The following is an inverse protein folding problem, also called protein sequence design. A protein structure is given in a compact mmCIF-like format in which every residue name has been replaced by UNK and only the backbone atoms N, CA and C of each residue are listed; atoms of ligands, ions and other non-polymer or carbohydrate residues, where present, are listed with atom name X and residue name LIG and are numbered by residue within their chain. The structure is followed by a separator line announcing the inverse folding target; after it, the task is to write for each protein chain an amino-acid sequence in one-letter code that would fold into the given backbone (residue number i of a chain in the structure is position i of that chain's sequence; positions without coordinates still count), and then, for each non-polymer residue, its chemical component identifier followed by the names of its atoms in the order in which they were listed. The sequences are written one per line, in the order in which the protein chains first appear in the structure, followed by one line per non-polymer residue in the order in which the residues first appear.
data_IF_578654254013
#
_entry.id   IF_578654254013
#
_cell.length_a   1.000
_cell.length_b   1.000
_cell.length_c   1.000
_cell.angle_alpha   90.00
_cell.angle_beta   90.00
_cell.angle_gamma   90.00
#
_symmetry.space_group_name_H-M   'P 1'
#
loop_
_entity.id
_entity.type
_entity.pdbx_description
1 polymer ?
#
# COMPACT_ATOMS: atom_id res chain seq x y z
N UNK A 1 -16.93 9.94 13.89
CA UNK A 1 -16.93 9.80 12.06
C UNK A 1 -17.37 9.10 11.42
N UNK A 2 -18.65 9.45 10.53
CA UNK A 2 -18.50 8.52 9.61
C UNK A 2 -17.68 8.95 8.33
N UNK A 3 -16.85 7.46 8.04
CA UNK A 3 -15.87 7.44 6.88
C UNK A 3 -16.64 7.42 5.50
N UNK A 4 -17.76 6.92 5.47
CA UNK A 4 -17.95 7.39 3.98
C UNK A 4 -19.72 7.91 4.11
N UNK A 5 -19.98 8.94 4.30
CA UNK A 5 -20.94 9.24 4.16
C UNK A 5 -22.37 8.99 3.71
N UNK A 6 -21.69 9.34 2.57
CA UNK A 6 -22.71 9.71 1.11
C UNK A 6 -22.75 7.47 0.77
N UNK A 7 -22.08 7.21 0.68
CA UNK A 7 -22.69 5.64 1.21
C UNK A 7 -23.47 4.98 2.11
N UNK A 8 -23.46 5.71 3.44
CA UNK A 8 -24.31 5.59 4.14
C UNK A 8 -25.68 6.21 4.44
N UNK A 9 -25.83 7.33 3.27
CA UNK A 9 -26.69 7.97 3.42
C UNK A 9 -27.59 7.48 2.21
N UNK A 10 -27.16 6.91 0.99
CA UNK A 10 -27.14 6.08 -0.30
C UNK A 10 -28.14 4.71 0.60
N UNK A 11 -27.40 4.24 1.35
CA UNK A 11 -27.59 3.12 2.11
C UNK A 11 -29.34 2.87 2.86
N UNK A 12 -29.11 4.24 3.40
CA UNK A 12 -30.45 4.47 4.14
C UNK A 12 -31.44 4.91 3.13
N UNK A 13 -31.01 5.55 2.26
CA UNK A 13 -32.43 6.11 1.22
C UNK A 13 -33.28 4.90 0.37
N UNK A 14 -32.45 4.07 0.30
CA UNK A 14 -32.48 2.39 -0.59
C UNK A 14 -33.29 1.85 0.39
N UNK A 15 -33.50 1.79 1.70
CA UNK A 15 -33.60 0.80 2.74
C UNK A 15 -33.58 -0.28 2.77
N UNK A 16 -32.66 -0.49 2.67
CA UNK A 16 -31.74 -2.16 2.75
C UNK A 16 -31.67 -2.80 3.88
N UNK A 17 -32.01 -3.88 4.12
CA UNK A 17 -32.14 -5.10 5.13
C UNK A 17 -31.61 -6.29 5.29
N UNK A 18 -29.98 -6.38 5.99
CA UNK A 18 -29.42 -7.69 5.32
C UNK A 18 -28.31 -7.33 3.95
N UNK A 19 -28.08 -8.26 3.56
CA UNK A 19 -26.77 -7.94 2.26
C UNK A 19 -27.42 -7.74 1.01
N UNK A 20 -26.81 -6.57 0.25
CA UNK A 20 -27.18 -6.90 -1.33
C UNK A 20 -26.13 -6.99 -2.14
N UNK A 21 -26.79 -8.16 -2.86
CA UNK A 21 -25.57 -8.25 -4.31
C UNK A 21 -24.84 -7.12 -4.82
N UNK A 22 -24.44 -7.43 -5.31
CA UNK A 22 -23.25 -6.36 -6.07
C UNK A 22 -24.23 -5.99 -7.29
N UNK A 23 -23.88 -6.89 -8.04
CA UNK A 23 -24.59 -6.24 -9.08
C UNK A 23 -26.25 -5.64 -8.79
N UNK A 24 -27.06 -5.76 -8.16
CA UNK A 24 -28.37 -5.22 -7.65
C UNK A 24 -28.13 -4.13 -7.57
N UNK A 25 -26.91 -3.89 -6.74
CA UNK A 25 -26.33 -2.63 -6.44
C UNK A 25 -25.76 -1.62 -7.52
N UNK A 26 -25.18 -2.07 -8.46
CA UNK A 26 -24.92 -1.93 -9.68
C UNK A 26 -26.15 -0.79 -10.33
N UNK A 27 -27.28 -1.89 -10.42
CA UNK A 27 -28.36 -1.86 -11.01
C UNK A 27 -29.40 -0.37 -10.49
N UNK A 28 -28.98 -0.63 -8.82
CA UNK A 28 -29.91 0.41 -8.09
C UNK A 28 -29.72 1.76 -7.74
N UNK A 29 -27.93 2.01 -7.73
CA UNK A 29 -27.24 2.72 -7.44
C UNK A 29 -25.80 2.73 -7.92
N UNK A 30 -25.41 2.53 -8.75
CA UNK A 30 -24.13 2.36 -9.26
C UNK A 30 -23.60 3.30 -9.97
N UNK A 31 -24.31 4.34 -9.66
CA UNK A 31 -23.47 5.82 -9.60
C UNK A 31 -22.82 6.39 -8.30
N UNK A 32 -23.35 5.52 -7.09
CA UNK A 32 -22.26 6.00 -5.93
C UNK A 32 -20.73 5.57 -5.84
N UNK A 33 -20.84 4.34 -7.04
CA UNK A 33 -19.46 3.60 -7.38
C UNK A 33 -18.38 4.79 -8.36
N UNK A 34 -18.63 6.19 -8.56
CA UNK A 34 -18.13 7.05 -8.55
C UNK A 34 -17.24 7.99 -7.60
N UNK A 35 -17.90 7.71 -6.02
CA UNK A 35 -17.21 7.66 -5.27
C UNK A 35 -16.20 6.61 -4.44
N UNK A 36 -16.34 6.25 -4.98
CA UNK A 36 -15.28 4.92 -4.86
C UNK A 36 -14.00 5.19 -4.85
N UNK A 37 -13.28 5.27 -3.83
CA UNK A 37 -11.86 5.23 -4.10
C UNK A 37 -10.87 4.07 -4.30
N UNK A 38 -10.24 4.26 -5.66
CA UNK A 38 -9.67 3.47 -6.07
C UNK A 38 -8.27 4.44 -5.68
N UNK A 39 -7.38 3.85 -4.54
CA UNK A 39 -5.81 4.07 -4.14
C UNK A 39 -4.96 3.17 -5.50
N UNK A 40 -4.04 3.50 -5.97
CA UNK A 40 -3.54 3.28 -6.84
C UNK A 40 -1.75 2.90 -6.53
N UNK A 41 -2.52 1.63 -5.42
CA UNK A 41 -1.17 0.88 -4.61
C UNK A 41 -1.54 -0.37 -4.69
N UNK A 42 -0.71 -1.10 -4.36
CA UNK A 42 -0.94 -2.48 -4.38
C UNK A 42 -1.02 -3.48 -5.48
N UNK A 43 -1.95 -4.31 -6.00
CA UNK A 43 -2.10 -4.94 -7.00
C UNK A 43 -2.99 -3.69 -8.36
N UNK A 44 -3.40 -2.84 -7.63
CA UNK A 44 -4.38 -1.72 -8.53
C UNK A 44 -3.19 -1.34 -9.69
N UNK A 45 -1.73 -1.16 -9.48
CA UNK A 45 -1.12 -0.71 -10.84
C UNK A 45 -0.63 -1.87 -11.12
N UNK A 46 -1.24 -2.76 -11.05
CA UNK A 46 -0.65 -4.49 -12.37
C UNK A 46 -1.85 -4.53 -12.67
N UNK A 47 -3.13 -4.76 -12.11
CA UNK A 47 -4.25 -5.32 -13.12
C UNK A 47 -4.92 -3.78 -13.29
N UNK A 48 -4.71 -3.08 -12.63
CA UNK A 48 -5.81 -1.67 -12.97
C UNK A 48 -4.95 -0.54 -13.39
N UNK A 49 -3.99 -0.72 -14.14
CA UNK A 49 -2.90 0.45 -14.09
C UNK A 49 -3.60 0.62 -15.64
N UNK A 50 -3.87 0.17 -16.59
CA UNK A 50 -4.53 0.83 -17.60
C UNK A 50 -5.38 1.60 -17.95
N UNK A 51 -6.10 2.27 -16.76
CA UNK A 51 -7.16 2.98 -15.93
C UNK A 51 -6.55 4.30 -15.98
N UNK A 52 -4.90 4.48 -15.58
CA UNK A 52 -3.86 5.21 -15.33
C UNK A 52 -3.29 6.08 -16.27
N UNK A 53 -3.09 7.07 -16.02
CA UNK A 53 -1.39 7.43 -17.11
C UNK A 53 -0.37 7.08 -15.97
N UNK A 54 0.30 6.54 -16.76
CA UNK A 54 2.01 6.48 -16.45
C UNK A 54 2.86 7.29 -16.36
N UNK A 55 3.93 7.27 -15.40
CA UNK A 55 5.24 8.22 -15.33
C UNK A 55 6.18 7.62 -14.76
N UNK A 56 7.51 7.84 -15.53
CA UNK A 56 8.97 7.17 -15.24
C UNK A 56 8.86 7.17 -14.02
N UNK A 57 9.68 6.32 -13.58
CA UNK A 57 10.26 6.64 -11.78
C UNK A 57 11.01 7.72 -11.34
N UNK A 58 11.41 8.57 -12.25
CA UNK A 58 12.23 9.96 -11.74
C UNK A 58 11.07 10.73 -11.66
N UNK A 59 9.66 10.83 -11.99
CA UNK A 59 8.51 11.66 -12.05
C UNK A 59 8.52 11.70 -10.18
N UNK A 60 8.71 10.38 -9.54
CA UNK A 60 8.30 10.43 -7.79
C UNK A 60 9.44 10.67 -7.08
N UNK A 61 10.66 10.73 -7.96
CA UNK A 61 12.16 10.79 -6.79
C UNK A 61 11.75 11.74 -5.45
N UNK A 62 11.13 13.05 -5.63
CA UNK A 62 11.30 14.25 -4.19
C UNK A 62 10.10 13.65 -3.31
N UNK A 63 9.29 12.70 -3.74
CA UNK A 63 8.34 12.32 -3.18
C UNK A 63 8.91 11.02 -1.46
N UNK A 64 8.20 10.96 -0.05
CA UNK A 64 8.67 10.17 0.41
C UNK A 64 7.13 9.54 1.00
N UNK A 65 7.59 8.04 1.51
CA UNK A 65 6.36 7.62 2.44
C UNK A 65 6.47 7.80 4.18
N UNK A 66 7.10 8.99 4.52
CA UNK A 66 7.44 9.53 5.51
C UNK A 66 5.72 9.71 6.50
N UNK A 67 5.08 10.63 5.74
CA UNK A 67 3.39 10.62 6.35
C UNK A 67 2.47 9.37 6.21
N UNK A 68 2.98 8.26 5.45
CA UNK A 68 2.52 7.13 5.53
C UNK A 68 2.34 6.03 6.85
N UNK A 69 4.17 5.88 6.97
CA UNK A 69 4.83 5.39 7.91
C UNK A 69 4.80 5.87 9.56
N UNK A 70 5.02 7.22 9.71
CA UNK A 70 4.70 7.50 11.30
C UNK A 70 3.76 7.83 11.29
N UNK A 71 2.25 7.53 10.85
CA UNK A 71 0.85 7.98 11.09
C UNK A 71 0.70 7.40 12.40
N UNK A 72 -0.03 7.93 13.29
CA UNK A 72 -0.44 7.73 14.58
C UNK A 72 -1.70 6.69 14.60
N UNK A 73 -2.78 7.08 13.04
CA UNK A 73 -3.91 6.52 13.12
C UNK A 73 -3.88 5.64 11.54
N UNK A 74 -4.78 4.57 11.43
CA UNK A 74 -4.94 4.05 10.09
C UNK A 74 -3.96 2.91 10.11
N UNK A 75 -3.16 1.87 11.68
CA UNK A 75 -2.21 0.69 11.67
C UNK A 75 -3.61 -0.60 10.79
N UNK A 76 -2.95 -1.57 10.79
CA UNK A 76 -3.24 -2.89 10.38
C UNK A 76 -2.45 -3.89 10.81
N UNK A 77 -2.77 -5.07 11.59
CA UNK A 77 -1.80 -6.32 12.07
C UNK A 77 -2.49 -7.47 11.18
N UNK A 78 -1.63 -7.32 10.37
CA UNK A 78 -2.07 -9.41 9.56
C UNK A 78 -2.60 -10.52 10.37
N UNK A 79 -2.35 -11.33 9.50
CA UNK A 79 -2.54 -12.36 10.22
C UNK A 79 -1.24 -13.55 10.88
N UNK A 80 -0.06 -13.06 10.05
CA UNK A 80 1.88 -13.34 10.67
C UNK A 80 1.68 -12.55 11.72
N UNK A 81 0.87 -11.46 12.24
CA UNK A 81 1.24 -10.47 13.60
C UNK A 81 1.88 -9.37 12.98
N UNK A 82 2.28 -8.99 11.63
CA UNK A 82 2.94 -7.72 10.84
C UNK A 82 2.31 -6.90 11.33
N UNK A 83 3.05 -6.01 12.02
CA UNK A 83 2.58 -4.61 12.50
C UNK A 83 2.61 -3.40 11.31
N UNK A 84 1.77 -3.36 10.13
CA UNK A 84 1.66 -3.19 9.35
C UNK A 84 1.25 -1.71 9.25
N UNK A 85 1.83 -0.41 8.72
CA UNK A 85 2.02 0.88 8.99
C UNK A 85 1.02 1.66 7.82
N UNK A 86 -0.24 2.09 7.89
CA UNK A 86 -0.76 2.86 6.92
C UNK A 86 -1.42 2.06 6.14
N UNK A 87 -1.43 2.71 4.69
CA UNK A 87 -1.51 1.75 3.38
C UNK A 87 -0.37 0.98 3.10
N UNK A 88 0.32 0.44 3.62
CA UNK A 88 1.62 0.02 3.06
C UNK A 88 1.77 -1.39 3.23
N UNK A 89 0.86 -2.19 2.54
CA UNK A 89 0.95 -3.81 2.62
C UNK A 89 2.33 -4.28 2.17
N UNK A 90 2.46 -5.11 2.40
CA UNK A 90 3.93 -6.15 2.71
C UNK A 90 4.98 -5.09 3.04
N UNK A 91 5.01 -4.16 4.01
CA UNK A 91 6.14 -3.58 5.40
C UNK A 91 5.21 -4.15 6.29
N UNK A 92 6.61 -4.84 7.30
CA UNK A 92 6.08 -4.80 9.08
C UNK A 92 7.14 -3.98 9.86
N UNK A 93 6.39 -3.00 10.72
CA UNK A 93 7.41 -2.18 11.36
C UNK A 93 7.59 -3.20 12.78
N UNK A 94 7.68 -4.62 12.71
CA UNK A 94 8.06 -5.69 13.85
C UNK A 94 6.41 -6.29 13.97
N UNK A 95 6.59 -7.36 15.45
CA UNK A 95 5.85 -7.81 15.69
C UNK A 95 4.88 -7.72 16.20
N UNK A 96 3.10 -7.30 16.39
CA UNK A 96 2.41 -6.85 16.95
C UNK A 96 2.06 -7.36 18.42
N UNK A 97 2.53 -8.82 18.57
CA UNK A 97 2.86 -9.57 19.94
C UNK A 97 3.74 -8.77 21.07
N UNK A 98 4.32 -7.78 20.09
CA UNK A 98 5.68 -7.01 21.11
C UNK A 98 5.74 -5.51 20.73
N UNK A 99 4.00 -5.30 21.11
CA UNK A 99 4.00 -3.52 20.80
C UNK A 99 5.10 -2.40 21.49
N UNK A 100 4.98 -2.86 22.98
CA UNK A 100 5.87 -2.34 24.19
C UNK A 100 7.28 -1.68 23.52
N UNK A 101 7.95 -3.01 22.83
CA UNK A 101 9.53 -2.96 22.31
C UNK A 101 8.95 -1.98 20.55
N UNK A 102 8.04 -2.38 20.06
CA UNK A 102 8.10 -1.06 19.50
C UNK A 102 7.54 0.64 19.18
N UNK A 103 7.21 0.67 20.70
CA UNK A 103 6.52 1.76 21.08
C UNK A 103 8.30 2.77 21.44
N UNK A 104 9.18 1.82 21.56
CA UNK A 104 10.46 1.91 21.91
C UNK A 104 11.34 2.64 21.01
N UNK A 105 10.74 2.10 19.53
CA UNK A 105 11.66 2.76 18.58
C UNK A 105 12.19 2.10 17.71
N UNK A 106 12.30 2.00 16.17
CA UNK A 106 12.62 0.71 15.66
C UNK A 106 14.09 1.59 14.96
N UNK A 107 15.04 0.72 14.91
CA UNK A 107 16.80 0.92 14.75
C UNK A 107 16.10 1.55 12.95
N UNK A 108 17.02 2.10 12.11
CA UNK A 108 16.37 2.65 10.97
C UNK A 108 17.49 1.83 10.06
N UNK A 109 18.92 1.52 10.83
CA UNK A 109 20.54 1.15 10.45
C UNK A 109 20.13 -0.36 10.00
N UNK A 110 19.15 -1.10 10.82
CA UNK A 110 18.84 -2.50 10.36
C UNK A 110 17.77 -2.47 9.55
N UNK A 111 16.70 -1.80 8.97
CA UNK A 111 16.03 -1.49 8.49
C UNK A 111 15.84 -0.64 7.45
N UNK A 112 17.11 -1.20 6.28
CA UNK A 112 17.43 0.22 5.19
C UNK A 112 16.21 0.19 4.27
N UNK A 113 15.01 -0.31 3.92
CA UNK A 113 14.04 0.12 3.13
C UNK A 113 12.96 1.03 3.77
N UNK A 114 13.24 0.87 4.90
CA UNK A 114 12.29 1.76 5.81
C UNK A 114 12.72 3.18 6.08
N UNK A 115 14.33 2.98 6.21
CA UNK A 115 14.76 4.24 6.08
C UNK A 115 14.85 4.82 4.65
N UNK A 116 15.14 4.50 3.57
CA UNK A 116 14.87 5.00 2.28
C UNK A 116 13.43 5.40 1.96
N UNK A 117 12.46 4.99 2.15
CA UNK A 117 11.00 5.18 2.16
C UNK A 117 10.90 6.46 3.11
N UNK A 118 11.86 6.46 4.04
CA UNK A 118 11.54 7.66 5.09
C UNK A 118 12.03 9.11 4.76
N UNK A 119 13.60 8.42 3.79
CA UNK A 119 14.15 9.80 2.76
C UNK A 119 13.18 10.48 1.54
N UNK A 120 13.09 9.38 0.72
CA UNK A 120 12.85 9.37 -0.75
C UNK A 120 12.62 8.56 -1.19
N UNK A 121 11.65 8.39 -2.43
CA UNK A 121 11.72 6.82 -3.69
C UNK A 121 12.71 7.14 -4.72
N UNK A 122 13.92 8.63 -4.28
CA UNK A 122 14.78 8.02 -5.04
C UNK A 122 15.96 6.84 -4.41
N UNK A 123 15.78 7.49 -3.20
CA UNK A 123 16.66 6.44 -2.24
C UNK A 123 16.31 4.69 -2.38
N UNK A 124 14.97 4.59 -2.47
CA UNK A 124 14.49 3.51 -2.10
C UNK A 124 15.06 2.70 -4.14
N UNK A 125 14.60 3.69 -4.61
CA UNK A 125 15.19 3.53 -6.32
C UNK A 125 16.70 2.78 -6.29
N UNK A 126 18.03 3.71 -5.66
CA UNK A 126 18.73 3.76 -5.90
C UNK A 126 19.11 2.02 -5.15
N UNK A 127 18.84 1.63 -3.71
CA UNK A 127 18.80 1.01 -3.24
C UNK A 127 18.45 -0.40 -3.88
N UNK A 128 16.96 -0.60 -4.67
CA UNK A 128 16.68 -1.02 -6.03
C UNK A 128 18.18 -1.04 -7.04
N UNK A 129 18.65 -0.44 -7.36
CA UNK A 129 19.70 -0.75 -8.68
C UNK A 129 20.81 -1.40 -7.83
N UNK A 130 21.10 -1.26 -6.90
CA UNK A 130 22.11 -2.27 -6.25
C UNK A 130 21.80 -3.92 -6.53
N UNK A 131 20.48 -3.84 -6.39
CA UNK A 131 19.98 -5.22 -6.65
C UNK A 131 19.40 -5.73 -7.67
N UNK A 132 19.86 -4.66 -8.86
CA UNK A 132 19.94 -5.22 -10.23
C UNK A 132 18.50 -4.57 -10.69
N UNK A 133 17.48 -4.01 -10.30
CA UNK A 133 16.36 -3.25 -10.52
C UNK A 133 16.10 -2.34 -11.62
N UNK A 134 15.17 -2.84 -12.56
CA UNK A 134 15.26 -2.20 -13.76
C UNK A 134 13.70 -1.31 -13.50
N UNK A 135 13.18 -0.23 -14.01
CA UNK A 135 12.18 0.51 -14.18
C UNK A 135 11.40 -0.21 -15.24
N UNK A 136 9.89 -0.57 -14.94
CA UNK A 136 8.99 -1.02 -15.83
C UNK A 136 8.83 0.50 -16.73
N UNK A 137 7.94 -0.12 -17.76
CA UNK A 137 7.36 1.05 -18.84
C UNK A 137 7.04 2.54 -18.24
N UNK A 138 6.27 2.44 -16.62
CA UNK A 138 5.77 3.34 -15.75
C UNK A 138 5.28 3.37 -15.15
N UNK A 139 4.93 4.21 -13.89
CA UNK A 139 4.06 4.22 -12.88
C UNK A 139 3.03 4.79 -12.89
N UNK A 140 1.59 4.17 -12.17
CA UNK A 140 0.61 5.42 -11.56
C UNK A 140 0.64 6.17 -10.84
N UNK A 141 1.95 6.03 -9.67
CA UNK A 141 1.51 6.78 -8.39
C UNK A 141 3.26 5.89 -7.85
N UNK A 142 3.40 6.78 -7.11
CA UNK A 142 4.90 6.50 -6.14
C UNK A 142 4.64 4.94 -5.64
N UNK A 143 3.31 5.20 -4.81
CA UNK A 143 2.85 3.25 -4.49
C UNK A 143 2.88 2.34 -5.73
N UNK A 144 2.97 2.67 -6.57
CA UNK A 144 3.27 1.51 -7.62
C UNK A 144 5.00 1.60 -7.77
N UNK A 145 5.70 2.37 -8.00
CA UNK A 145 6.68 2.30 -8.10
C UNK A 145 7.78 1.33 -6.83
N UNK A 146 6.92 1.88 -5.28
CA UNK A 146 7.91 1.46 -4.40
C UNK A 146 7.24 0.21 -4.14
N UNK A 147 5.84 -0.33 -4.18
CA UNK A 147 5.40 -1.87 -4.56
C UNK A 147 6.46 -2.61 -5.73
N UNK A 148 6.53 -1.81 -6.45
CA UNK A 148 7.99 -2.46 -7.54
C UNK A 148 9.05 -2.66 -7.14
N UNK A 149 9.80 -2.18 -6.59
CA UNK A 149 11.07 -1.99 -6.47
C UNK A 149 11.17 -2.37 -4.67
N UNK A 150 10.06 -2.70 -3.78
CA UNK A 150 10.01 -3.58 -2.66
C UNK A 150 9.58 -5.39 -3.50
N UNK A 151 9.24 -5.53 -3.89
CA UNK A 151 9.17 -6.82 -4.72
C UNK A 151 10.43 -7.42 -5.12
N UNK A 152 11.02 -7.06 -6.07
CA UNK A 152 12.29 -7.37 -6.06
C UNK A 152 13.12 -7.29 -4.87
N UNK A 153 13.08 -6.74 -3.91
CA UNK A 153 13.97 -6.78 -2.91
C UNK A 153 13.40 -8.00 -1.73
N UNK A 154 12.54 -8.26 -1.62
CA UNK A 154 11.94 -9.63 -0.80
C UNK A 154 12.18 -10.29 -1.39
N UNK A 155 12.20 -10.68 -2.59
CA UNK A 155 12.97 -11.85 -3.65
C UNK A 155 14.22 -12.17 -2.70
N UNK A 156 14.83 -11.32 -2.35
CA UNK A 156 16.45 -11.44 -1.76
C UNK A 156 16.30 -12.56 -0.35
N UNK A 157 15.77 -12.07 0.58
CA UNK A 157 15.05 -12.56 2.34
C UNK A 157 16.13 -11.88 3.00
N UNK A 158 17.11 -10.96 2.55
CA UNK A 158 17.40 -9.72 3.15
C UNK A 158 17.11 -9.07 4.31
N UNK A 159 16.15 -8.22 3.76
CA UNK A 159 15.23 -7.37 3.78
C UNK A 159 14.02 -8.16 5.02
N UNK A 160 14.41 -8.15 6.07
CA UNK A 160 13.50 -8.27 7.33
C UNK A 160 12.32 -7.78 7.38
N UNK A 161 11.93 -6.22 7.17
CA UNK A 161 10.59 -5.41 7.23
C UNK A 161 9.79 -5.61 5.92
N UNK A 162 10.18 -6.14 4.84
CA UNK A 162 9.38 -7.00 4.02
C UNK A 162 8.65 -7.70 3.76
N UNK A 163 7.38 -7.98 4.90
CA UNK A 163 6.60 -9.53 5.50
C UNK A 163 5.10 -8.74 4.57
N UNK A 164 4.65 -9.91 4.80
CA UNK A 164 4.64 -10.84 4.34
C UNK A 164 5.20 -11.60 3.23
N UNK A 165 5.76 -12.43 2.45
CA UNK A 165 6.16 -12.50 1.06
C UNK A 165 5.09 -12.90 0.23
N UNK A 166 4.24 -13.37 0.62
CA UNK A 166 3.16 -13.84 0.27
C UNK A 166 2.92 -13.00 -0.72
N UNK A 167 2.31 -11.15 -0.04
CA UNK A 167 2.01 -10.14 -0.28
C UNK A 167 2.35 -9.53 -2.12
N UNK A 168 4.03 -10.33 -2.32
CA UNK A 168 4.56 -9.66 -3.16
C UNK A 168 4.10 -10.93 -3.92
N UNK A 169 4.00 -12.15 -4.09
CA UNK A 169 4.06 -13.02 -4.80
C UNK A 169 2.57 -13.50 -5.22
N UNK A 170 1.61 -12.19 -4.62
CA UNK A 170 0.02 -12.39 -5.21
C UNK A 170 0.01 -10.71 -5.98
N UNK A 171 0.75 -10.30 -6.54
CA UNK A 171 0.53 -8.74 -6.73
C UNK A 171 -0.06 -8.77 -8.10
N UNK A 172 -0.37 -9.69 -9.16
CA UNK A 172 -0.55 -9.94 -10.10
C UNK A 172 -1.58 -10.57 -9.97
N UNK A 173 -2.20 -11.63 -9.26
CA UNK A 173 -3.06 -12.19 -9.24
C UNK A 173 -4.60 -11.32 -8.98
#
# INVERSE_FOLDING_TARGET
MLYQRSFYEQFRSMGLQGTLPFDEYVQRAGHGLYQAELLPGGRVGYSLGHLFRKHPARHFFTTSCRRELIRDWHIHVDNYCNFVPGYCAGISLGDARHLDALCEGINLQERPVLRALLTSLEELYQLGQEFGYQELDGYVSKCHLCVDIRRLLAKTGEFTELKPLQFYGHLED
#
